data_IF_697744469249
#
_entry.id   IF_697744469249
#
_cell.length_a   1.000
_cell.length_b   1.000
_cell.length_c   1.000
_cell.angle_alpha   90.00
_cell.angle_beta   90.00
_cell.angle_gamma   90.00
#
_symmetry.space_group_name_H-M   'P 1'
#
loop_
_entity.id
_entity.type
_entity.pdbx_description
1 polymer ?
#
# COMPACT_ATOMS: atom_id res chain seq x y z
N UNK A 1 -37.69 17.74 19.98
CA UNK A 1 -37.14 16.23 19.26
C UNK A 1 -35.49 17.08 19.01
N UNK A 2 -34.76 16.42 19.39
CA UNK A 2 -33.01 16.53 19.01
C UNK A 2 -32.67 16.39 18.08
N UNK A 3 -32.42 16.63 16.94
CA UNK A 3 -32.14 16.21 15.48
C UNK A 3 -30.71 15.40 16.27
N UNK A 4 -29.99 13.91 15.91
CA UNK A 4 -28.83 14.18 16.81
C UNK A 4 -27.94 13.79 15.09
N UNK A 5 -27.04 15.64 15.01
CA UNK A 5 -25.98 15.30 13.49
C UNK A 5 -25.28 14.25 13.44
N UNK A 6 -25.37 13.70 12.32
CA UNK A 6 -24.82 12.54 11.86
C UNK A 6 -22.94 12.72 12.02
N UNK A 7 -22.33 12.20 12.64
CA UNK A 7 -21.26 12.44 12.53
C UNK A 7 -20.65 12.15 11.61
N UNK A 8 -19.10 13.07 11.23
CA UNK A 8 -18.54 13.29 10.13
C UNK A 8 -17.62 12.07 9.38
N UNK A 9 -17.47 11.30 10.16
CA UNK A 9 -16.49 10.15 9.79
C UNK A 9 -17.97 8.98 9.18
N UNK A 10 -19.20 8.98 8.93
CA UNK A 10 -20.42 8.31 8.79
C UNK A 10 -20.20 8.25 7.63
N UNK A 11 -20.20 9.92 6.98
CA UNK A 11 -19.90 10.15 5.57
C UNK A 11 -19.00 9.74 4.38
N UNK A 12 -17.84 9.37 5.49
CA UNK A 12 -16.95 8.93 4.98
C UNK A 12 -16.75 7.02 4.86
N UNK A 13 -17.78 6.56 5.00
CA UNK A 13 -17.83 5.30 5.17
C UNK A 13 -18.07 4.55 3.58
N UNK A 14 -17.27 3.68 2.72
CA UNK A 14 -17.04 3.09 1.69
C UNK A 14 -16.74 2.34 1.32
N UNK A 15 -17.62 1.32 0.17
CA UNK A 15 -17.03 0.04 -0.05
C UNK A 15 -15.41 0.36 -0.48
N UNK A 16 -14.53 -1.14 -0.22
CA UNK A 16 -13.61 -1.66 -0.88
C UNK A 16 -13.33 -0.85 -2.44
N UNK A 17 -15.05 -1.22 -3.70
CA UNK A 17 -14.24 -1.12 -4.99
C UNK A 17 -14.49 0.59 -4.77
N UNK A 18 -15.34 1.16 -4.58
CA UNK A 18 -14.99 2.62 -4.37
C UNK A 18 -13.85 3.59 -3.75
N UNK A 19 -13.03 2.62 -3.07
CA UNK A 19 -11.44 3.15 -3.28
C UNK A 19 -10.70 2.90 -4.26
N UNK A 20 -11.23 1.42 -4.88
CA UNK A 20 -10.36 1.04 -5.84
C UNK A 20 -10.41 1.89 -7.36
N UNK A 21 -11.88 2.39 -7.37
CA UNK A 21 -12.12 3.41 -8.29
C UNK A 21 -11.57 4.54 -8.23
N UNK A 22 -10.64 4.80 -7.08
CA UNK A 22 -9.92 5.93 -7.32
C UNK A 22 -8.41 6.14 -7.76
N UNK A 23 -8.09 4.56 -7.71
CA UNK A 23 -6.67 4.10 -7.85
C UNK A 23 -6.68 4.05 -9.34
N UNK A 24 -5.56 5.24 -10.17
CA UNK A 24 -4.70 5.41 -11.09
C UNK A 24 -3.67 4.61 -11.66
N UNK A 25 -3.28 4.33 -12.68
CA UNK A 25 -1.50 3.84 -13.05
C UNK A 25 -0.67 4.63 -12.76
N UNK A 26 0.01 3.87 -12.23
CA UNK A 26 1.26 4.78 -11.81
C UNK A 26 1.48 5.16 -10.32
N UNK A 27 0.63 4.98 -9.87
CA UNK A 27 -0.03 5.87 -7.98
C UNK A 27 1.12 4.87 -7.23
N UNK A 28 2.36 5.76 -6.77
CA UNK A 28 2.21 5.38 -5.07
C UNK A 28 1.41 5.35 -4.08
N UNK A 29 1.10 4.08 -3.33
CA UNK A 29 0.41 3.80 -2.31
C UNK A 29 1.14 3.21 -1.34
N UNK A 30 0.94 4.37 -0.26
CA UNK A 30 1.78 4.21 1.03
C UNK A 30 0.38 2.64 1.78
N UNK A 31 1.18 1.69 2.26
CA UNK A 31 0.26 0.94 3.39
C UNK A 31 1.08 0.83 4.32
N UNK A 32 -0.22 1.05 5.17
CA UNK A 32 0.08 1.01 6.78
C UNK A 32 0.32 -0.32 7.42
N UNK A 33 1.97 -0.16 8.34
CA UNK A 33 2.39 -1.04 8.64
C UNK A 33 2.40 -1.73 9.73
N UNK A 34 2.80 -3.36 9.93
CA UNK A 34 2.51 -4.17 10.37
C UNK A 34 0.63 -4.38 10.66
N UNK A 35 0.69 -4.36 12.54
CA UNK A 35 -0.60 -4.28 12.73
C UNK A 35 -1.83 -3.39 12.11
N UNK A 36 -1.35 -1.95 11.71
CA UNK A 36 -1.97 -0.85 11.18
C UNK A 36 -2.12 -1.26 9.52
N UNK A 37 -1.97 -2.48 9.11
CA UNK A 37 -2.03 -2.86 7.46
C UNK A 37 -3.63 -3.01 7.26
N UNK A 38 -3.85 -2.56 6.45
CA UNK A 38 -5.69 -2.40 5.90
C UNK A 38 -6.00 -3.29 5.04
N UNK A 39 -6.08 -5.01 5.77
CA UNK A 39 -6.05 -6.16 5.14
C UNK A 39 -6.94 -6.79 4.07
N UNK A 40 -8.22 -5.63 4.80
CA UNK A 40 -9.03 -6.08 3.51
C UNK A 40 -9.16 -5.72 2.44
N UNK A 41 -8.79 -3.76 2.33
CA UNK A 41 -8.36 -3.54 1.09
C UNK A 41 -6.86 -4.01 0.46
N UNK A 42 -5.75 -4.34 0.91
CA UNK A 42 -4.96 -4.87 0.53
C UNK A 42 -5.37 -6.55 0.16
N UNK A 43 -6.02 -6.77 0.51
CA UNK A 43 -6.63 -8.49 -0.53
C UNK A 43 -7.84 -7.80 -1.90
N UNK A 44 -8.64 -7.15 -1.60
CA UNK A 44 -9.52 -6.71 -2.84
C UNK A 44 -8.37 -6.14 -3.58
N UNK A 45 -7.35 -5.47 -3.53
CA UNK A 45 -6.08 -4.82 -4.13
C UNK A 45 -5.25 -6.08 -5.45
N UNK A 46 -4.95 -7.34 -4.35
CA UNK A 46 -4.56 -7.87 -4.99
C UNK A 46 -5.43 -9.19 -5.72
N UNK A 47 -6.58 -9.30 -5.76
CA UNK A 47 -7.29 -9.55 -6.20
C UNK A 47 -8.23 -9.52 -7.25
N UNK A 48 -8.61 -7.83 -7.44
CA UNK A 48 -9.37 -7.06 -8.44
C UNK A 48 -8.09 -6.55 -9.74
N UNK A 49 -9.03 -7.62 -10.72
CA UNK A 49 -8.38 -6.59 -12.03
C UNK A 49 -8.85 -5.84 -12.59
N UNK A 50 -8.16 -4.92 -13.39
CA UNK A 50 -9.18 -3.77 -14.01
C UNK A 50 -8.24 -3.28 -14.28
N UNK A 51 -8.46 -2.38 -15.27
CA UNK A 51 -7.45 -1.19 -16.01
C UNK A 51 -6.65 -0.03 -15.38
N UNK A 52 -7.21 0.29 -14.68
CA UNK A 52 -6.79 1.52 -13.57
C UNK A 52 -6.09 0.58 -12.31
N UNK A 53 -5.21 -0.62 -12.26
CA UNK A 53 -4.78 -1.40 -11.14
C UNK A 53 -3.77 -1.67 -11.92
N UNK A 54 -2.77 -0.84 -12.63
CA UNK A 54 -1.42 -0.86 -13.44
C UNK A 54 -0.53 -0.41 -12.82
N UNK A 55 0.79 -1.19 -13.07
CA UNK A 55 2.25 0.70 -12.90
C UNK A 55 2.31 0.59 -11.50
N UNK A 56 1.52 -0.05 -10.37
CA UNK A 56 1.29 0.62 -9.12
C UNK A 56 2.02 0.37 -8.13
N UNK A 57 2.90 1.12 -7.29
CA UNK A 57 4.04 0.77 -6.48
C UNK A 57 3.68 0.80 -5.21
N UNK A 58 3.77 -0.09 -4.58
CA UNK A 58 3.65 -0.12 -3.01
C UNK A 58 4.39 -0.21 -1.89
N UNK A 59 4.21 0.92 -1.33
CA UNK A 59 5.19 1.02 -0.55
C UNK A 59 5.61 1.17 1.26
N UNK A 60 6.00 0.25 1.56
CA UNK A 60 5.55 -0.18 3.03
C UNK A 60 7.06 -0.02 3.94
N UNK A 61 6.70 0.33 5.59
CA UNK A 61 8.24 0.31 6.15
C UNK A 61 8.40 -1.57 6.43
N UNK A 62 7.75 -1.81 6.83
CA UNK A 62 7.80 -3.59 7.85
C UNK A 62 6.40 -4.28 7.25
N UNK A 63 6.54 -5.18 6.72
CA UNK A 63 5.34 -6.73 6.48
C UNK A 63 5.71 -7.46 7.83
N UNK A 64 4.25 -7.77 8.37
CA UNK A 64 4.68 -8.68 8.94
C UNK A 64 3.26 -9.50 9.00
N UNK A 65 2.92 -10.05 7.71
CA UNK A 65 2.04 -11.06 6.81
C UNK A 65 2.16 -10.84 5.46
N UNK A 66 1.26 -12.23 4.94
CA UNK A 66 1.01 -12.70 3.99
C UNK A 66 -0.33 -11.62 3.07
N UNK A 67 -0.36 -10.25 3.37
CA UNK A 67 -1.13 -9.76 2.54
C UNK A 67 -1.13 -9.36 1.32
N UNK A 68 0.17 -8.65 1.07
CA UNK A 68 0.72 -8.81 -0.35
C UNK A 68 1.41 -9.88 -0.54
N UNK A 69 -0.16 -10.62 -1.40
CA UNK A 69 0.75 -11.86 -2.39
C UNK A 69 1.73 -11.80 -3.08
N UNK A 70 3.04 -12.29 -2.68
CA UNK A 70 3.95 -12.65 -4.05
C UNK A 70 3.21 -13.02 -5.21
N UNK A 71 2.51 -13.77 -5.10
CA UNK A 71 1.69 -14.23 -7.06
C UNK A 71 1.38 -13.53 -7.52
N UNK A 72 0.56 -12.32 -6.36
CA UNK A 72 0.35 -10.87 -7.26
C UNK A 72 1.26 -9.85 -8.02
N UNK A 73 2.09 -10.18 -6.90
CA UNK A 73 3.65 -9.00 -7.51
C UNK A 73 4.26 -9.85 -8.76
N UNK A 74 4.06 -11.12 -9.08
CA UNK A 74 4.06 -11.51 -10.55
C UNK A 74 3.67 -11.68 -11.74
N UNK A 75 2.25 -10.83 -11.07
CA UNK A 75 1.56 -10.40 -12.85
C UNK A 75 2.05 -9.05 -13.06
N UNK A 76 3.31 -8.45 -12.48
CA UNK A 76 3.56 -7.33 -12.85
C UNK A 76 3.04 -6.05 -12.76
N UNK A 77 1.40 -6.08 -12.41
CA UNK A 77 0.75 -4.80 -11.84
C UNK A 77 1.18 -4.43 -10.87
N UNK A 78 1.81 -5.01 -9.84
CA UNK A 78 2.67 -4.38 -8.74
C UNK A 78 4.05 -4.23 -8.41
N UNK A 79 4.05 -3.14 -8.01
CA UNK A 79 6.14 -3.44 -7.40
C UNK A 79 6.09 -2.70 -5.74
N UNK A 80 6.28 -3.73 -5.13
CA UNK A 80 6.52 -3.30 -3.55
C UNK A 80 8.17 -3.11 -3.78
N UNK A 81 8.38 -1.43 -2.51
CA UNK A 81 8.82 -0.94 -2.12
C UNK A 81 8.89 -0.80 -0.86
N UNK A 82 10.26 -1.53 -0.32
CA UNK A 82 10.35 -1.84 1.39
C UNK A 82 11.26 -1.46 1.89
N UNK A 83 11.64 -0.58 3.23
CA UNK A 83 12.30 0.06 3.89
C UNK A 83 13.21 -1.26 5.00
N UNK A 84 12.35 -2.23 4.99
CA UNK A 84 12.84 -3.58 5.82
C UNK A 84 13.03 -4.85 5.02
N UNK A 85 14.21 -5.50 5.05
CA UNK A 85 14.70 -6.57 4.34
C UNK A 85 14.65 -7.87 5.75
N UNK A 86 13.93 -8.09 6.42
CA UNK A 86 13.30 -9.16 7.29
C UNK A 86 12.93 -10.08 6.37
N UNK A 87 12.80 -11.90 7.34
CA UNK A 87 13.07 -12.93 6.73
C UNK A 87 11.88 -13.11 5.45
N UNK A 88 10.48 -12.20 5.50
CA UNK A 88 9.63 -12.73 4.40
C UNK A 88 9.60 -12.11 3.08
N UNK A 89 10.38 -11.07 2.71
CA UNK A 89 10.65 -10.15 2.18
C UNK A 89 12.36 -10.50 1.30
N UNK A 90 13.21 -11.55 1.84
CA UNK A 90 14.65 -11.50 1.74
C UNK A 90 14.82 -12.33 0.02
N UNK A 91 14.17 -13.40 0.20
CA UNK A 91 14.17 -13.72 -1.22
C UNK A 91 13.55 -13.40 -2.21
N UNK A 92 12.65 -12.44 -2.10
CA UNK A 92 11.47 -11.72 -3.33
C UNK A 92 12.70 -10.18 -3.88
N UNK A 93 13.17 -10.08 -2.97
CA UNK A 93 14.35 -8.90 -2.89
C UNK A 93 15.49 -9.41 -3.92
N UNK A 94 16.09 -10.59 -3.66
CA UNK A 94 17.07 -11.20 -4.18
C UNK A 94 16.64 -11.63 -5.40
N UNK A 95 15.47 -11.90 -5.77
CA UNK A 95 14.60 -12.39 -6.96
C UNK A 95 14.65 -11.40 -7.96
N UNK A 96 14.59 -10.05 -7.42
CA UNK A 96 15.00 -8.57 -7.95
C UNK A 96 12.82 -8.15 -8.25
N UNK A 97 12.11 -9.05 -7.54
CA UNK A 97 10.42 -8.99 -7.63
C UNK A 97 10.31 -7.58 -6.36
N UNK A 98 11.14 -7.16 -5.58
CA UNK A 98 11.29 -6.56 -4.63
C UNK A 98 12.08 -5.20 -4.31
N UNK A 99 11.69 -4.07 -4.36
CA UNK A 99 12.99 -3.15 -4.49
C UNK A 99 12.97 -2.73 -2.56
N UNK A 100 14.45 -2.67 -2.23
CA UNK A 100 14.83 -2.37 -1.21
C UNK A 100 15.18 -1.14 -1.06
N UNK A 101 14.69 -0.07 0.05
CA UNK A 101 14.93 1.03 -0.04
C UNK A 101 15.65 1.13 1.46
N UNK A 102 16.84 1.32 1.47
CA UNK A 102 18.12 1.21 2.60
C UNK A 102 18.22 2.86 2.88
N UNK A 103 17.40 2.88 4.16
CA UNK A 103 16.76 4.24 5.30
C UNK A 103 16.71 3.84 6.40
N UNK A 104 16.88 5.27 7.35
CA UNK A 104 17.08 5.02 8.56
C UNK A 104 15.44 5.08 8.93
N UNK A 105 14.79 4.45 9.53
CA UNK A 105 13.30 4.79 10.04
C UNK A 105 13.19 6.25 9.97
N UNK A 106 13.93 7.10 10.92
CA UNK A 106 13.81 8.02 11.71
C UNK A 106 13.62 9.24 10.37
N UNK A 107 14.11 8.78 9.52
CA UNK A 107 14.51 9.73 8.05
C UNK A 107 13.24 9.47 7.33
N UNK A 108 12.44 8.31 7.23
CA UNK A 108 11.82 8.53 6.29
C UNK A 108 10.25 9.40 6.65
N UNK A 109 9.95 9.87 7.51
CA UNK A 109 9.39 10.91 7.19
C UNK A 109 9.56 12.08 6.88
N UNK A 110 10.71 12.52 6.84
CA UNK A 110 11.29 13.59 6.03
C UNK A 110 11.34 13.13 4.94
N UNK A 111 12.05 12.22 4.33
CA UNK A 111 12.26 11.72 2.84
C UNK A 111 10.69 11.71 2.06
N UNK A 112 9.51 11.55 2.60
CA UNK A 112 8.23 11.09 2.15
C UNK A 112 7.27 12.86 2.27
N UNK A 113 7.98 13.48 3.10
CA UNK A 113 8.03 15.24 2.99
C UNK A 113 8.40 16.12 1.66
N UNK A 114 9.74 15.60 1.64
CA UNK A 114 10.39 15.95 0.61
C UNK A 114 10.44 15.44 -1.08
N UNK A 115 9.22 14.82 -0.79
CA UNK A 115 8.88 13.94 -2.52
C UNK A 115 10.46 13.06 -2.61
N UNK A 116 10.76 12.75 -2.22
CA UNK A 116 11.68 12.12 -2.08
C UNK A 116 11.44 10.33 -2.64
N UNK A 117 10.61 10.25 -1.63
CA UNK A 117 9.34 8.72 -1.70
C UNK A 117 8.19 9.39 -1.84
N UNK A 118 7.75 9.82 -3.17
CA UNK A 118 6.76 10.05 -3.73
C UNK A 118 5.48 9.46 -3.50
N UNK A 119 4.06 9.88 -2.53
CA UNK A 119 3.17 9.24 -2.30
C UNK A 119 1.65 9.76 -2.51
N UNK A 120 0.83 8.92 -3.47
CA UNK A 120 -0.05 9.50 -4.22
C UNK A 120 -1.18 9.24 -2.85
N UNK A 121 -1.60 8.05 -2.65
CA UNK A 121 -2.45 7.50 -1.77
C UNK A 121 -1.59 7.04 -0.23
N UNK A 122 -2.35 6.95 0.85
CA UNK A 122 -2.09 6.48 1.69
C UNK A 122 -3.57 6.13 2.46
#
# INVERSE_FOLDING_TARGET
MLLKKTPSWKKKIVSPNDVLEKIEPGMNIFIGTGSAEPRTLVNCLMHTEGYGLQDLTLIQLVSFGDAISYKALQSKRYRLKTFFSGWVSAEAISAGQVDLVPSRFSAIPLLMKQGQIPIDIA
#
